data_IF_863899021433
#
_entry.id   IF_863899021433
#
_cell.length_a   1.000
_cell.length_b   1.000
_cell.length_c   1.000
_cell.angle_alpha   90.00
_cell.angle_beta   90.00
_cell.angle_gamma   90.00
#
_symmetry.space_group_name_H-M   'P 1'
#
loop_
_entity.id
_entity.type
_entity.pdbx_description
1 polymer ?
#
# COMPACT_ATOMS: atom_id res chain seq x y z
N UNK A 1 14.70 17.35 -3.28
CA UNK A 1 15.66 15.88 -3.12
C UNK A 1 14.12 15.23 -2.83
N UNK A 2 14.15 14.08 -3.71
CA UNK A 2 13.26 13.25 -3.57
C UNK A 2 13.45 11.90 -2.96
N UNK A 3 12.26 11.39 -2.32
CA UNK A 3 12.06 10.21 -1.43
C UNK A 3 12.46 8.74 -2.52
N UNK A 4 13.04 7.71 -2.47
CA UNK A 4 12.74 7.13 -3.31
C UNK A 4 12.27 6.01 -2.72
N UNK A 5 11.25 5.50 -3.56
CA UNK A 5 10.01 4.23 -3.06
C UNK A 5 10.80 3.37 -3.96
N UNK A 6 10.11 2.19 -3.12
CA UNK A 6 10.47 0.70 -3.81
C UNK A 6 9.31 -0.03 -3.29
N UNK A 7 8.79 -0.66 -4.33
CA UNK A 7 7.69 -1.38 -4.02
C UNK A 7 8.06 -2.63 -4.34
N UNK A 8 7.70 -3.74 -3.48
CA UNK A 8 8.09 -5.25 -3.63
C UNK A 8 7.06 -5.72 -3.83
N UNK A 9 6.56 -6.83 -4.44
CA UNK A 9 5.55 -7.99 -4.88
C UNK A 9 6.39 -9.36 -4.84
N UNK A 10 5.66 -10.46 -3.58
CA UNK A 10 5.97 -11.78 -3.77
C UNK A 10 5.27 -12.05 -3.91
N UNK A 11 5.76 -13.61 -5.19
CA UNK A 11 4.38 -14.10 -5.96
C UNK A 11 4.69 -15.56 -6.20
N UNK A 12 3.68 -16.77 -5.47
CA UNK A 12 4.25 -17.90 -5.38
C UNK A 12 3.83 -18.96 -6.80
N UNK A 13 4.33 -19.33 -7.23
CA UNK A 13 4.27 -20.41 -7.96
C UNK A 13 3.53 -21.61 -7.72
N UNK A 14 2.41 -21.85 -7.73
CA UNK A 14 1.51 -23.16 -7.40
C UNK A 14 2.20 -24.23 -8.09
N UNK A 15 2.93 -24.81 -7.89
CA UNK A 15 3.68 -26.38 -8.04
C UNK A 15 2.83 -27.57 -7.94
N UNK A 16 2.05 -28.08 -9.26
CA UNK A 16 1.21 -28.78 -9.01
C UNK A 16 1.71 -30.44 -8.39
N UNK A 17 2.57 -30.05 -7.84
CA UNK A 17 3.15 -31.58 -6.96
C UNK A 17 2.47 -31.49 -5.43
N UNK A 18 1.76 -32.49 -5.01
CA UNK A 18 0.74 -32.63 -4.35
C UNK A 18 1.49 -32.62 -2.80
N UNK A 19 2.54 -31.80 -2.37
CA UNK A 19 3.10 -32.23 -0.77
C UNK A 19 2.95 -30.57 -0.46
N UNK A 20 2.15 -30.30 0.60
CA UNK A 20 2.10 -29.19 1.76
C UNK A 20 1.25 -27.83 0.36
N UNK A 21 0.09 -27.25 0.86
CA UNK A 21 0.01 -25.84 0.34
C UNK A 21 1.02 -25.04 0.71
N UNK A 22 2.08 -24.99 0.68
CA UNK A 22 3.15 -23.92 1.25
C UNK A 22 2.45 -22.28 1.42
N UNK A 23 2.11 -21.76 2.13
CA UNK A 23 1.74 -20.73 2.68
C UNK A 23 2.42 -19.72 2.39
N UNK A 24 1.91 -18.09 2.06
CA UNK A 24 2.79 -16.96 1.73
C UNK A 24 3.97 -16.69 3.10
N UNK A 25 3.43 -16.93 4.82
CA UNK A 25 4.04 -17.01 5.87
C UNK A 25 5.28 -18.32 5.79
N UNK A 26 5.52 -18.97 5.09
CA UNK A 26 6.24 -20.08 5.43
C UNK A 26 7.30 -19.45 4.49
N UNK A 27 7.47 -18.17 3.67
CA UNK A 27 9.06 -17.84 3.19
C UNK A 27 9.37 -16.91 4.23
N UNK A 28 10.91 -17.14 4.50
CA UNK A 28 11.29 -16.60 5.49
C UNK A 28 11.58 -15.29 5.62
N UNK A 29 11.53 -14.52 4.58
CA UNK A 29 11.34 -13.03 4.18
C UNK A 29 10.06 -12.76 4.94
N UNK A 30 8.90 -13.56 4.42
CA UNK A 30 7.91 -13.04 4.73
C UNK A 30 7.49 -12.81 6.55
N UNK A 31 8.35 -13.73 6.87
CA UNK A 31 8.16 -14.10 8.32
C UNK A 31 8.79 -13.28 8.60
N UNK A 32 10.12 -12.45 8.81
CA UNK A 32 11.01 -11.59 9.14
C UNK A 32 10.61 -10.46 8.65
N UNK A 33 9.58 -9.64 8.27
CA UNK A 33 9.18 -8.61 7.91
C UNK A 33 7.37 -8.75 7.67
N UNK A 34 7.16 -9.40 8.68
CA UNK A 34 5.72 -10.08 8.71
C UNK A 34 4.99 -8.33 9.37
N UNK A 35 5.18 -7.02 9.96
CA UNK A 35 4.54 -5.69 10.18
C UNK A 35 4.69 -4.98 8.36
N UNK A 36 5.18 -5.60 7.21
CA UNK A 36 5.68 -4.82 6.04
C UNK A 36 4.64 -5.42 4.92
N UNK A 37 4.27 -7.23 5.55
CA UNK A 37 3.78 -7.76 4.49
C UNK A 37 2.33 -8.34 5.04
N UNK A 38 1.64 -7.25 5.62
CA UNK A 38 0.08 -7.35 6.61
C UNK A 38 -0.92 -7.64 5.20
N UNK A 39 -1.47 -8.53 6.18
CA UNK A 39 -2.63 -9.19 5.12
C UNK A 39 -3.75 -7.73 4.44
N UNK A 40 -3.88 -7.14 5.58
CA UNK A 40 -4.34 -5.96 5.24
C UNK A 40 -3.61 -4.54 5.22
N UNK A 41 -3.92 -3.12 4.41
CA UNK A 41 -2.70 -2.40 4.81
C UNK A 41 -3.64 -1.36 5.89
N UNK A 42 -2.72 -0.53 6.79
CA UNK A 42 -2.59 0.25 8.04
C UNK A 42 -4.06 1.29 7.05
N UNK A 43 -4.87 1.45 7.97
CA UNK A 43 -5.85 2.58 7.36
C UNK A 43 -4.91 4.10 7.31
N UNK A 44 -4.01 4.02 8.35
CA UNK A 44 -3.31 5.94 8.29
C UNK A 44 -1.99 5.08 7.79
N UNK A 45 -1.05 6.29 7.38
CA UNK A 45 0.50 6.05 6.98
C UNK A 45 0.70 6.10 8.65
N UNK A 46 2.05 4.75 9.09
CA UNK A 46 2.57 5.41 10.55
C UNK A 46 2.76 6.53 10.63
N UNK A 47 2.89 6.65 12.11
CA UNK A 47 3.90 8.29 12.04
C UNK A 47 5.20 8.62 11.51
N UNK A 48 5.28 9.24 10.91
CA UNK A 48 6.50 9.63 10.36
C UNK A 48 6.80 10.50 10.86
N UNK A 49 8.69 10.30 11.41
CA UNK A 49 9.33 11.38 12.34
C UNK A 49 9.43 12.98 11.51
N UNK A 50 9.64 12.75 10.22
CA UNK A 50 9.33 14.09 9.56
C UNK A 50 7.91 14.73 9.29
N UNK A 51 7.35 15.65 9.36
CA UNK A 51 6.11 16.47 8.77
C UNK A 51 6.38 16.70 7.46
N UNK A 52 5.47 16.10 6.72
CA UNK A 52 5.22 16.38 5.44
C UNK A 52 4.65 17.79 4.76
N UNK A 53 5.46 18.79 4.51
CA UNK A 53 4.86 20.23 3.98
C UNK A 53 4.46 20.02 2.09
N UNK A 54 3.34 20.59 2.08
CA UNK A 54 2.98 20.46 0.41
C UNK A 54 3.85 21.91 0.47
N UNK A 55 4.59 22.13 -0.42
CA UNK A 55 5.21 23.35 -1.12
C UNK A 55 4.04 23.94 -2.09
N UNK A 56 3.68 25.10 -2.16
CA UNK A 56 2.75 25.53 -3.07
C UNK A 56 3.95 26.38 -3.83
N UNK A 57 3.74 26.84 -5.12
CA UNK A 57 4.34 27.45 -6.22
C UNK A 57 3.99 28.99 -5.63
N UNK A 58 4.72 29.62 -5.71
CA UNK A 58 3.57 31.41 -5.52
C UNK A 58 3.00 31.50 -6.02
N UNK A 59 1.70 32.21 -5.66
CA UNK A 59 0.71 32.44 -6.73
C UNK A 59 -0.81 31.42 -6.72
N UNK A 60 -0.29 29.76 -6.62
CA UNK A 60 -1.32 28.77 -6.57
C UNK A 60 -2.69 29.16 -5.86
N UNK A 61 -3.62 29.03 -6.21
CA UNK A 61 -4.91 29.03 -5.58
C UNK A 61 -5.55 28.08 -5.15
N UNK A 62 -5.83 27.78 -4.15
CA UNK A 62 -7.47 26.73 -3.87
C UNK A 62 -8.04 26.23 -4.78
N UNK A 63 -7.79 24.71 -4.88
CA UNK A 63 -9.08 24.16 -5.98
C UNK A 63 -10.20 23.68 -5.55
N UNK A 64 -11.57 24.58 -5.42
CA UNK A 64 -12.40 23.90 -4.83
C UNK A 64 -13.18 22.86 -6.22
N UNK A 65 -13.97 21.90 -6.27
CA UNK A 65 -14.84 20.95 -7.30
C UNK A 65 -15.59 20.50 -6.61
N UNK A 66 -17.06 19.90 -7.14
CA UNK A 66 -17.55 19.32 -6.65
C UNK A 66 -17.40 17.87 -7.13
N UNK A 67 -17.76 16.79 -5.98
CA UNK A 67 -17.46 15.86 -6.07
C UNK A 67 -18.56 15.18 -6.84
N UNK A 68 -18.03 13.77 -7.74
CA UNK A 68 -18.46 13.35 -8.51
C UNK A 68 -19.91 12.55 -8.30
N UNK A 69 -20.64 12.41 -9.09
CA UNK A 69 -22.32 11.75 -9.11
C UNK A 69 -21.62 10.04 -8.82
N UNK A 70 -21.71 9.35 -7.94
CA UNK A 70 -21.51 7.53 -8.48
C UNK A 70 -22.86 7.31 -8.92
N UNK A 71 -23.05 6.49 -9.16
CA UNK A 71 -23.99 5.57 -9.32
C UNK A 71 -24.81 5.00 -7.98
N UNK A 72 -26.16 5.22 -7.83
CA UNK A 72 -26.49 4.32 -6.21
C UNK A 72 -26.03 2.55 -6.21
N UNK A 73 -25.30 2.06 -4.90
CA UNK A 73 -25.46 1.03 -5.00
C UNK A 73 -26.61 -0.15 -5.59
N UNK A 74 -26.65 -0.79 -6.11
CA UNK A 74 -27.75 -1.66 -6.17
C UNK A 74 -28.39 -2.55 -5.40
N UNK A 75 -29.62 -2.75 -5.06
CA UNK A 75 -30.43 -3.33 -3.41
C UNK A 75 -30.65 -4.76 -4.23
#
# INVERSE_FOLDING_TARGET
>A
KGCQIYLAQVTYKKTEDKSEEKRLEDVPIVWEFSEVFLEDLPELPPARQVEFQIDLVPGAAPVARAPYRLAPAEM
#
